data_IF_290404209068
#
_entry.id   IF_290404209068
#
_cell.length_a   1.000
_cell.length_b   1.000
_cell.length_c   1.000
_cell.angle_alpha   90.00
_cell.angle_beta   90.00
_cell.angle_gamma   90.00
#
_symmetry.space_group_name_H-M   'P 1'
#
loop_
_entity.id
_entity.type
_entity.pdbx_description
1 polymer ?
#
# COMPACT_ATOMS: atom_id res chain seq x y z
N UNK A 1 -3.77 -19.49 3.46
CA UNK A 1 -3.18 -18.34 2.70
C UNK A 1 -4.67 -17.24 2.92
N UNK A 2 -3.77 -15.97 3.60
CA UNK A 2 -4.66 -14.89 3.87
C UNK A 2 -5.11 -14.21 2.46
N UNK A 3 -6.68 -14.86 2.79
CA UNK A 3 -7.67 -14.05 1.85
C UNK A 3 -8.40 -12.88 2.88
N UNK A 4 -8.38 -11.70 1.82
CA UNK A 4 -9.07 -10.73 2.36
C UNK A 4 -8.44 -9.61 3.38
N UNK A 5 -6.70 -9.76 2.87
CA UNK A 5 -6.20 -8.64 3.77
C UNK A 5 -6.62 -7.25 3.31
N UNK A 6 -7.03 -6.68 4.08
CA UNK A 6 -7.05 -4.86 4.33
C UNK A 6 -5.69 -4.06 4.73
N UNK A 7 -5.38 -3.20 4.38
CA UNK A 7 -4.29 -2.23 4.44
C UNK A 7 -5.15 -1.07 5.24
N UNK A 8 -4.64 -0.05 5.19
CA UNK A 8 -4.31 1.52 5.26
C UNK A 8 -3.33 1.89 5.96
N UNK A 9 -3.03 3.08 5.37
CA UNK A 9 -1.72 3.87 5.73
C UNK A 9 -1.99 5.12 6.60
N UNK A 10 -1.23 5.40 7.62
CA UNK A 10 -1.50 5.95 8.15
C UNK A 10 -0.44 7.69 8.08
N UNK A 11 -1.03 8.54 8.00
CA UNK A 11 -0.38 9.60 7.37
C UNK A 11 -0.34 10.63 8.59
N UNK A 12 0.24 11.98 8.48
CA UNK A 12 0.20 13.19 9.54
C UNK A 12 -1.50 13.90 9.61
N UNK A 13 -2.14 13.61 8.69
CA UNK A 13 -3.77 13.94 8.72
C UNK A 13 -4.41 12.96 8.32
N UNK A 14 -3.86 11.57 8.86
CA UNK A 14 -5.19 10.84 9.53
C UNK A 14 -4.79 9.59 8.73
N UNK A 15 -5.06 8.17 8.98
CA UNK A 15 -5.56 7.24 8.30
C UNK A 15 -6.21 7.43 7.00
N UNK A 16 -6.07 6.61 6.15
CA UNK A 16 -6.51 6.60 4.43
C UNK A 16 -7.56 5.33 4.67
N UNK A 17 -8.86 5.29 3.95
CA UNK A 17 -9.28 4.15 3.68
C UNK A 17 -9.14 2.94 3.85
N UNK A 18 -9.35 1.74 4.50
CA UNK A 18 -8.76 0.52 4.11
C UNK A 18 -9.13 -0.26 2.55
N UNK A 19 -7.63 -0.43 2.02
CA UNK A 19 -7.93 -1.02 0.52
C UNK A 19 -7.51 -2.25 0.59
N UNK A 20 -8.39 -3.22 -0.55
CA UNK A 20 -7.81 -4.69 -0.37
C UNK A 20 -6.70 -4.87 -1.09
N UNK A 21 -5.90 -5.38 -0.80
CA UNK A 21 -4.71 -6.23 -1.22
C UNK A 21 -4.92 -7.38 -2.08
N UNK A 22 -5.10 -6.74 -3.33
CA UNK A 22 -6.00 -7.78 -4.48
C UNK A 22 -4.40 -8.11 -5.36
N UNK A 23 -3.29 -7.63 -4.88
CA UNK A 23 -2.20 -8.66 -5.51
C UNK A 23 -1.31 -9.55 -5.36
N UNK A 24 -1.54 -10.52 -5.89
CA UNK A 24 -0.80 -11.64 -6.12
C UNK A 24 0.55 -11.83 -5.88
N UNK A 25 0.94 -10.69 -5.06
CA UNK A 25 2.82 -11.06 -4.93
C UNK A 25 2.86 -12.26 -3.91
N UNK A 26 3.36 -13.39 -4.13
CA UNK A 26 4.03 -14.36 -3.28
C UNK A 26 4.29 -13.69 -2.25
N UNK A 27 3.85 -14.50 -0.84
CA UNK A 27 4.06 -13.74 0.37
C UNK A 27 5.78 -14.09 0.14
N UNK A 28 6.28 -12.59 0.68
CA UNK A 28 7.49 -12.49 0.70
C UNK A 28 8.39 -11.58 -0.06
N UNK A 29 7.67 -11.31 -0.90
CA UNK A 29 7.81 -10.31 -1.81
C UNK A 29 7.50 -8.99 -1.24
N UNK A 30 7.64 -8.47 -0.33
CA UNK A 30 7.55 -7.03 -0.14
C UNK A 30 7.61 -6.34 -1.03
N UNK A 31 7.13 -5.82 -2.01
CA UNK A 31 7.23 -4.65 -2.52
C UNK A 31 7.55 -3.76 -1.52
N UNK A 32 8.96 -3.49 -1.29
CA UNK A 32 9.93 -2.80 -0.07
C UNK A 32 9.13 -2.12 0.08
N UNK A 33 8.78 -1.72 1.59
CA UNK A 33 8.15 -0.43 1.89
C UNK A 33 8.78 0.92 1.07
N UNK A 34 10.13 0.99 0.68
CA UNK A 34 10.59 1.75 -0.51
C UNK A 34 10.12 2.00 -2.13
N UNK A 35 9.40 0.99 -2.65
CA UNK A 35 8.19 0.88 -3.66
C UNK A 35 7.45 0.82 -3.45
N UNK A 36 6.85 1.07 -2.47
CA UNK A 36 5.66 1.03 -2.16
C UNK A 36 4.74 2.94 -1.84
N UNK A 37 6.43 3.43 -0.97
CA UNK A 37 6.52 4.60 -1.02
C UNK A 37 7.01 5.55 -1.90
N UNK A 38 7.60 4.63 -3.15
CA UNK A 38 7.88 5.48 -4.35
C UNK A 38 6.67 5.42 -5.70
N UNK A 39 6.02 4.58 -5.00
CA UNK A 39 4.59 4.43 -6.18
C UNK A 39 3.48 5.24 -5.48
N UNK A 40 3.48 5.80 -4.02
CA UNK A 40 2.56 6.72 -3.51
C UNK A 40 3.12 7.92 -3.90
N UNK A 41 4.10 8.53 -3.97
CA UNK A 41 5.11 10.04 -4.15
C UNK A 41 4.89 10.10 -5.72
N UNK A 42 5.17 9.49 -6.69
CA UNK A 42 4.91 9.61 -8.29
C UNK A 42 3.58 9.83 -8.30
N UNK A 43 2.19 9.15 -7.47
CA UNK A 43 1.40 9.15 -7.92
C UNK A 43 0.25 10.80 -7.05
N UNK A 44 1.09 11.21 -6.29
CA UNK A 44 0.78 12.43 -5.52
C UNK A 44 1.96 13.93 -6.24
N UNK A 45 2.69 13.63 -6.99
CA UNK A 45 3.11 14.69 -7.67
C UNK A 45 2.73 15.41 -8.71
N UNK A 46 1.73 14.57 -9.20
CA UNK A 46 0.72 15.46 -10.03
C UNK A 46 -0.82 15.70 -9.12
N UNK A 47 -0.70 15.91 -8.21
CA UNK A 47 -1.90 16.48 -7.33
C UNK A 47 -1.58 18.02 -6.38
#
# INVERSE_FOLDING_TARGET
>A
MYTNVVTNVRTSDGDTDDFPINIGLHQGLALSPYLFALVIDEITRDI
#
